data_IF_637186453326
#
_entry.id   IF_637186453326
#
_cell.length_a   1.000
_cell.length_b   1.000
_cell.length_c   1.000
_cell.angle_alpha   90.00
_cell.angle_beta   90.00
_cell.angle_gamma   90.00
#
_symmetry.space_group_name_H-M   'P 1'
#
loop_
_entity.id
_entity.type
_entity.pdbx_description
1 polymer ?
#
# COMPACT_ATOMS: atom_id res chain seq x y z
N UNK A 1 8.31 -15.32 -7.23
CA UNK A 1 9.66 -16.30 -8.12
C UNK A 1 10.81 -15.52 -7.04
N UNK A 2 11.03 -14.37 -7.21
CA UNK A 2 12.33 -13.46 -6.51
C UNK A 2 12.30 -13.22 -5.07
N UNK A 3 11.40 -12.85 -4.93
CA UNK A 3 11.22 -12.69 -2.87
C UNK A 3 11.17 -14.52 -2.18
N UNK A 4 10.80 -15.55 -2.92
CA UNK A 4 10.84 -17.05 -2.72
C UNK A 4 12.46 -17.27 -2.96
N UNK A 5 12.58 -16.98 -3.78
CA UNK A 5 14.25 -17.38 -4.27
C UNK A 5 15.46 -16.75 -2.87
N UNK A 6 15.18 -14.98 -2.61
CA UNK A 6 15.41 -14.01 -1.50
C UNK A 6 15.73 -14.68 -0.41
N UNK A 7 14.53 -15.56 0.05
CA UNK A 7 14.23 -15.65 1.16
C UNK A 7 14.88 -17.38 1.33
N UNK A 8 14.52 -17.65 0.26
CA UNK A 8 15.85 -19.32 0.80
C UNK A 8 16.79 -19.18 0.72
N UNK A 9 17.36 -18.44 0.18
CA UNK A 9 18.92 -18.14 -0.06
C UNK A 9 19.55 -17.39 1.21
N UNK A 10 18.57 -16.96 2.16
CA UNK A 10 18.61 -16.34 3.35
C UNK A 10 18.89 -14.69 3.18
N UNK A 11 18.84 -14.15 2.18
CA UNK A 11 19.30 -13.05 1.61
C UNK A 11 18.09 -11.76 2.70
N UNK A 12 16.77 -12.53 2.50
CA UNK A 12 15.39 -11.34 3.34
C UNK A 12 15.07 -12.45 4.67
N UNK A 13 14.59 -11.82 5.70
CA UNK A 13 13.58 -12.96 6.56
C UNK A 13 12.09 -12.72 6.17
N UNK A 14 11.78 -11.82 5.01
CA UNK A 14 10.67 -11.41 4.66
C UNK A 14 10.44 -12.35 3.83
N UNK A 15 8.93 -13.01 3.97
CA UNK A 15 8.48 -13.69 3.68
C UNK A 15 6.99 -13.54 2.83
N UNK A 16 6.75 -13.48 1.52
CA UNK A 16 5.34 -13.20 0.75
C UNK A 16 4.53 -13.78 -0.07
N UNK A 17 4.16 -14.78 0.38
CA UNK A 17 3.88 -16.59 -0.46
C UNK A 17 2.61 -16.27 -1.91
N UNK A 18 1.58 -15.20 -1.47
CA UNK A 18 0.46 -14.95 -1.70
C UNK A 18 0.19 -13.60 -2.33
N UNK A 19 0.70 -12.51 -2.07
CA UNK A 19 0.39 -11.39 -2.61
C UNK A 19 0.16 -10.81 -3.63
N UNK A 20 -0.70 -11.35 -4.12
CA UNK A 20 -1.17 -10.42 -5.86
C UNK A 20 -1.28 -8.65 -5.47
N UNK A 21 -1.64 -8.44 -4.90
CA UNK A 21 -1.81 -7.25 -4.45
C UNK A 21 -0.76 -6.09 -4.67
N UNK A 22 0.39 -6.48 -3.57
CA UNK A 22 1.67 -5.89 -3.45
C UNK A 22 2.61 -6.12 -5.16
N UNK A 23 2.35 -7.76 -5.32
CA UNK A 23 3.12 -7.87 -6.77
C UNK A 23 2.47 -6.68 -7.69
N UNK A 24 1.34 -6.17 -7.33
CA UNK A 24 0.20 -5.32 -8.76
C UNK A 24 0.95 -4.05 -8.97
N UNK A 25 1.31 -3.68 -8.19
CA UNK A 25 1.93 -2.38 -8.19
C UNK A 25 3.57 -2.19 -8.74
N UNK A 26 4.80 -3.36 -8.36
CA UNK A 26 5.85 -3.73 -9.24
C UNK A 26 5.51 -3.77 -10.94
N UNK A 27 4.40 -4.75 -11.34
CA UNK A 27 4.23 -4.66 -12.80
C UNK A 27 3.36 -3.85 -13.29
N UNK A 28 2.58 -3.01 -12.23
CA UNK A 28 2.58 -1.50 -13.07
C UNK A 28 3.48 -0.22 -13.49
N UNK A 29 4.61 -0.31 -12.55
CA UNK A 29 5.41 0.67 -12.80
C UNK A 29 6.48 0.01 -13.70
N UNK A 30 6.75 -0.98 -14.09
CA UNK A 30 7.74 -1.52 -15.14
C UNK A 30 6.64 -1.82 -16.63
N UNK A 31 5.47 -2.09 -15.97
CA UNK A 31 4.69 -1.52 -17.76
C UNK A 31 4.69 0.05 -17.96
N UNK A 32 4.81 0.95 -17.43
CA UNK A 32 4.46 2.08 -17.25
C UNK A 32 6.29 2.73 -17.87
N UNK A 33 7.34 2.29 -17.37
CA UNK A 33 9.03 2.43 -17.99
C UNK A 33 8.85 1.75 -19.45
N UNK A 34 8.25 0.38 -19.81
CA UNK A 34 8.36 -0.22 -20.88
C UNK A 34 7.63 0.26 -21.81
N UNK A 35 6.43 0.71 -21.60
CA UNK A 35 5.48 1.92 -22.61
C UNK A 35 5.93 3.44 -22.73
N UNK A 36 6.96 4.01 -21.98
CA UNK A 36 7.52 4.59 -22.11
C UNK A 36 8.80 5.04 -22.68
N UNK A 37 9.62 4.02 -22.40
CA UNK A 37 10.82 3.81 -22.96
C UNK A 37 10.82 2.64 -23.95
N UNK A 38 10.36 2.36 -24.53
CA UNK A 38 10.34 1.18 -25.59
C UNK A 38 11.40 -0.09 -25.11
N UNK A 39 11.76 -0.02 -24.19
CA UNK A 39 12.68 -1.14 -23.53
C UNK A 39 12.54 -1.76 -22.15
N UNK A 40 12.14 -3.34 -22.76
CA UNK A 40 11.78 -3.85 -21.59
C UNK A 40 12.42 -4.56 -20.95
N UNK A 41 13.93 -4.93 -20.98
CA UNK A 41 14.78 -4.93 -19.71
C UNK A 41 14.87 -3.87 -18.75
N UNK A 42 14.83 -2.55 -19.11
CA UNK A 42 14.71 -1.70 -18.18
C UNK A 42 13.39 -1.87 -17.30
N UNK A 43 12.49 -2.05 -17.99
CA UNK A 43 10.70 -2.08 -16.87
C UNK A 43 11.14 -3.60 -16.30
N UNK A 44 11.82 -4.21 -16.79
CA UNK A 44 12.32 -5.82 -15.76
C UNK A 44 13.26 -5.09 -14.59
N UNK A 45 13.89 -4.91 -14.61
CA UNK A 45 15.06 -4.16 -14.11
C UNK A 45 14.51 -3.09 -13.09
N UNK A 46 12.96 -2.08 -13.20
CA UNK A 46 12.46 -1.50 -12.54
C UNK A 46 11.90 -2.30 -11.81
N UNK A 47 11.21 -2.94 -11.94
CA UNK A 47 10.02 -4.38 -10.84
C UNK A 47 10.70 -4.98 -10.25
N UNK A 48 12.63 -5.70 -10.61
CA UNK A 48 13.37 -5.80 -9.65
C UNK A 48 13.81 -5.10 -8.52
N UNK A 49 14.13 -3.98 -8.61
CA UNK A 49 14.84 -2.89 -8.14
C UNK A 49 13.43 -2.22 -6.76
N UNK A 50 12.25 -1.67 -7.84
CA UNK A 50 11.27 -1.58 -6.83
C UNK A 50 10.70 -2.72 -5.37
N UNK A 51 10.85 -3.96 -5.80
CA UNK A 51 10.72 -5.48 -4.95
C UNK A 51 11.92 -5.53 -4.08
N UNK A 52 13.17 -5.24 -4.43
CA UNK A 52 14.35 -5.15 -3.29
C UNK A 52 14.22 -4.07 -2.57
N UNK A 53 13.99 -2.83 -2.66
CA UNK A 53 13.31 -1.31 -2.39
C UNK A 53 12.51 -2.29 -1.40
N UNK A 54 11.29 -2.37 -1.60
CA UNK A 54 10.92 -2.77 -0.52
C UNK A 54 10.70 -3.94 0.16
N UNK A 55 11.35 -4.81 0.32
CA UNK A 55 12.26 -5.82 1.01
C UNK A 55 12.25 -5.18 2.18
N UNK A 56 13.69 -4.59 1.49
CA UNK A 56 14.31 -3.39 2.42
C UNK A 56 13.87 -2.86 3.56
N UNK A 57 13.15 -2.13 3.45
CA UNK A 57 12.37 -1.22 4.11
C UNK A 57 10.89 -1.93 5.17
N UNK A 58 10.56 -3.27 4.42
CA UNK A 58 9.98 -3.93 5.49
C UNK A 58 10.75 -4.48 6.34
N UNK A 59 11.88 -5.04 5.99
CA UNK A 59 12.68 -5.45 6.87
C UNK A 59 13.19 -4.58 7.88
N UNK A 60 13.50 -3.10 7.90
CA UNK A 60 13.64 -2.12 8.69
C UNK A 60 12.76 -1.39 9.61
N UNK A 61 11.43 -1.87 9.05
CA UNK A 61 10.40 -1.28 9.73
C UNK A 61 9.87 -3.01 10.60
N UNK A 62 9.91 -3.43 10.59
CA UNK A 62 9.45 -4.93 10.82
C UNK A 62 9.21 -5.13 12.68
N UNK A 63 10.33 -5.01 13.18
CA UNK A 63 10.11 -5.06 14.41
C UNK A 63 9.20 -3.68 15.01
N UNK A 64 9.05 -2.31 14.58
CA UNK A 64 8.20 -1.74 14.87
C UNK A 64 6.87 -2.15 15.01
N UNK A 65 6.78 -2.00 13.66
CA UNK A 65 5.48 -2.40 12.92
C UNK A 65 4.89 -3.96 13.88
N UNK A 66 5.67 -4.94 13.93
CA UNK A 66 4.84 -6.23 14.94
C UNK A 66 4.55 -6.03 16.09
N UNK A 67 5.51 -5.19 16.73
CA UNK A 67 5.24 -4.91 18.18
C UNK A 67 3.77 -3.43 18.40
N UNK A 68 4.07 -2.69 17.25
CA UNK A 68 2.65 -1.31 17.24
C UNK A 68 1.94 -2.34 17.23
N UNK A 69 1.03 -3.13 16.30
CA UNK A 69 -0.02 -3.72 16.14
C UNK A 69 -0.28 -5.16 16.61
N UNK A 70 0.42 -5.15 17.67
CA UNK A 70 0.87 -6.47 18.27
C UNK A 70 0.31 -7.78 17.56
N UNK A 71 1.38 -7.98 16.17
CA UNK A 71 1.51 -9.41 15.04
C UNK A 71 2.76 -9.44 15.65
N UNK A 72 3.30 -10.53 16.10
CA UNK A 72 4.78 -11.25 15.95
C UNK A 72 4.88 -11.41 14.38
N UNK A 73 5.86 -11.59 14.10
CA UNK A 73 6.47 -12.15 12.83
C UNK A 73 5.97 -11.57 11.40
N UNK A 74 5.12 -10.30 11.90
CA UNK A 74 4.40 -10.17 10.73
C UNK A 74 4.91 -8.45 10.04
N UNK A 75 5.13 -7.93 9.35
CA UNK A 75 5.83 -6.38 8.52
C UNK A 75 4.88 -5.67 7.89
N UNK A 76 4.72 -4.67 7.07
CA UNK A 76 4.35 -4.25 6.27
C UNK A 76 5.23 -4.59 4.51
N UNK A 77 4.57 -4.79 3.59
CA UNK A 77 5.28 -4.92 2.62
C UNK A 77 4.34 -4.23 0.98
N UNK A 78 3.58 -4.17 0.88
CA UNK A 78 2.95 -2.95 0.10
C UNK A 78 3.96 -1.60 0.01
N UNK A 79 3.44 -1.49 -1.69
CA UNK A 79 4.70 -0.59 -1.43
C UNK A 79 4.26 1.08 -1.58
N UNK A 80 3.08 1.06 -1.26
CA UNK A 80 2.33 2.08 -1.18
C UNK A 80 2.67 2.82 0.38
N UNK A 81 2.59 1.56 1.31
CA UNK A 81 3.23 1.89 2.68
C UNK A 81 4.75 2.23 3.03
N UNK A 82 5.39 0.83 2.22
CA UNK A 82 6.42 1.14 2.28
C UNK A 82 7.64 2.66 1.90
N UNK A 83 6.78 3.64 0.89
CA UNK A 83 7.65 4.82 0.47
C UNK A 83 7.29 5.63 1.55
N UNK A 84 5.98 5.91 2.58
CA UNK A 84 6.23 6.81 3.51
C UNK A 84 6.52 6.23 4.59
N UNK A 85 7.19 4.86 4.99
CA UNK A 85 7.88 4.36 6.03
C UNK A 85 9.45 5.42 6.28
N UNK A 86 10.06 5.61 5.03
CA UNK A 86 10.96 5.98 5.27
C UNK A 86 11.28 7.65 6.31
N UNK A 87 9.85 8.31 5.49
CA UNK A 87 9.60 9.27 6.32
C UNK A 87 8.98 9.67 7.56
N UNK A 88 8.71 8.30 7.72
CA UNK A 88 8.25 7.93 9.07
C UNK A 88 9.13 7.89 10.27
N UNK A 89 10.60 7.28 9.93
CA UNK A 89 11.84 6.37 9.99
C UNK A 89 11.93 7.62 10.47
N UNK A 90 13.15 8.93 9.77
CA UNK A 90 13.07 9.88 10.33
C UNK A 90 12.15 11.04 10.94
N UNK A 91 11.07 10.90 10.73
CA UNK A 91 10.31 12.17 11.65
C UNK A 91 9.51 11.36 13.07
N UNK A 92 9.54 9.75 13.00
CA UNK A 92 8.87 9.85 14.35
C UNK A 92 9.96 10.24 15.82
N UNK A 93 11.34 10.28 15.74
CA UNK A 93 11.93 10.50 16.77
C UNK A 93 11.71 12.31 17.01
N UNK A 94 11.66 13.10 15.85
CA UNK A 94 11.31 14.84 15.99
C UNK A 94 9.75 14.74 16.87
N UNK A 95 8.59 13.59 16.38
CA UNK A 95 7.23 13.92 16.74
C UNK A 95 7.26 13.44 18.31
N UNK A 96 8.25 12.59 18.89
CA UNK A 96 8.42 12.09 20.38
C UNK A 96 9.19 13.20 21.11
N UNK A 97 10.44 13.90 20.41
CA UNK A 97 11.01 15.15 21.43
C UNK A 97 9.90 15.90 21.31
N UNK A 98 8.96 16.23 20.48
CA UNK A 98 7.89 17.61 20.40
C UNK A 98 6.66 16.90 21.71
N UNK A 99 6.49 15.91 22.25
CA UNK A 99 5.37 14.90 23.18
C UNK A 99 4.54 14.35 22.17
N UNK A 100 4.64 14.48 20.45
CA UNK A 100 3.10 14.53 20.20
C UNK A 100 3.08 12.97 19.64
N UNK A 101 3.62 12.11 20.48
CA UNK A 101 3.50 10.71 20.85
C UNK A 101 2.43 10.38 21.36
N UNK A 102 1.94 11.18 22.45
CA UNK A 102 0.91 11.02 23.39
C UNK A 102 -0.54 11.71 22.69
N UNK A 103 -0.50 11.85 21.68
CA UNK A 103 -1.50 12.31 21.02
C UNK A 103 -2.41 11.12 20.06
N UNK A 104 -3.58 10.44 20.90
CA UNK A 104 -4.27 9.10 20.28
C UNK A 104 -4.82 9.36 19.12
N UNK A 105 -4.43 9.90 17.83
CA UNK A 105 -5.60 10.13 16.98
C UNK A 105 -6.02 8.45 16.83
N UNK A 106 -7.13 8.16 17.13
CA UNK A 106 -7.25 6.95 16.98
C UNK A 106 -8.88 7.08 15.13
N UNK A 107 -8.57 6.56 14.09
CA UNK A 107 -9.16 6.78 13.10
C UNK A 107 -10.65 6.63 13.07
N UNK A 108 -11.13 5.68 14.25
CA UNK A 108 -12.65 5.60 14.49
C UNK A 108 -13.34 7.01 15.53
N UNK A 109 -12.04 7.67 15.90
CA UNK A 109 -12.51 8.87 16.67
C UNK A 109 -12.85 10.03 16.08
N UNK A 110 -12.20 9.82 14.86
CA UNK A 110 -12.10 11.01 13.78
C UNK A 110 -12.95 11.25 12.65
N UNK A 111 -13.26 9.74 12.49
CA UNK A 111 -14.72 9.02 11.40
C UNK A 111 -15.84 9.83 12.61
N UNK A 112 -15.81 9.62 13.93
CA UNK A 112 -16.59 9.83 14.44
C UNK A 112 -17.48 11.27 14.58
N UNK A 113 -16.42 11.86 15.11
CA UNK A 113 -16.03 13.37 15.23
C UNK A 113 -16.38 14.05 13.76
N UNK A 114 -16.09 13.74 12.36
CA UNK A 114 -16.21 14.17 11.20
C UNK A 114 -17.62 14.11 11.05
N UNK A 115 -18.31 12.81 11.65
CA UNK A 115 -20.02 12.74 11.14
C UNK A 115 -19.72 11.89 9.75
N UNK A 116 -20.49 12.17 8.86
CA UNK A 116 -20.95 12.26 7.18
C UNK A 116 -19.74 12.46 6.35
N UNK A 117 -19.19 13.36 7.19
CA UNK A 117 -17.53 13.47 6.46
C UNK A 117 -16.46 12.38 6.46
N UNK A 118 -16.68 11.76 7.60
CA UNK A 118 -15.90 11.20 8.29
C UNK A 118 -15.91 9.65 6.69
N UNK A 119 -17.07 9.62 6.60
CA UNK A 119 -17.29 8.16 5.79
C UNK A 119 -16.51 8.14 4.42
N UNK A 120 -16.34 6.69 4.12
CA UNK A 120 -15.16 6.43 3.18
C UNK A 120 -15.87 7.03 1.72
N UNK A 121 -16.81 7.13 1.29
CA UNK A 121 -17.64 7.48 0.47
C UNK A 121 -17.40 9.02 0.16
N UNK A 122 -17.65 9.41 1.18
CA UNK A 122 -17.91 10.94 1.60
C UNK A 122 -16.46 11.48 0.77
N UNK A 123 -15.23 11.06 1.98
CA UNK A 123 -13.84 11.18 1.61
C UNK A 123 -13.51 11.20 0.52
N UNK A 124 -14.12 9.81 -0.14
CA UNK A 124 -13.38 9.19 -1.37
C UNK A 124 -13.96 10.60 -2.42
N UNK A 125 -15.42 11.16 -2.68
CA UNK A 125 -15.88 12.24 -3.47
C UNK A 125 -15.28 13.45 -3.57
N UNK A 126 -14.66 14.15 -1.89
CA UNK A 126 -14.03 15.02 -1.80
C UNK A 126 -12.67 15.25 -2.43
N UNK A 127 -11.74 13.85 -1.74
CA UNK A 127 -10.63 13.56 -2.81
C UNK A 127 -10.63 13.61 -3.97
N UNK A 128 -11.12 12.67 -4.97
CA UNK A 128 -11.81 12.34 -6.14
C UNK A 128 -11.96 13.90 -7.16
N UNK A 129 -13.09 14.98 -6.25
CA UNK A 129 -13.24 16.09 -7.00
C UNK A 129 -11.96 16.69 -6.64
N UNK A 130 -10.89 16.78 -5.76
CA UNK A 130 -9.85 17.92 -5.68
C UNK A 130 -9.00 17.22 -6.55
N UNK A 131 -8.73 15.81 -6.87
CA UNK A 131 -7.88 15.13 -7.70
C UNK A 131 -8.50 15.26 -9.18
N UNK A 132 -9.69 15.22 -9.69
CA UNK A 132 -9.92 15.97 -10.55
C UNK A 132 -10.37 17.04 -11.84
N UNK A 133 -10.30 18.43 -10.75
CA UNK A 133 -9.90 19.43 -10.42
C UNK A 133 -8.50 20.02 -10.59
N UNK A 134 -7.44 19.90 -10.40
CA UNK A 134 -6.51 19.50 -10.16
C UNK A 134 -5.39 18.80 -11.54
N UNK A 135 -6.51 17.82 -11.57
CA UNK A 135 -6.13 17.45 -13.42
C UNK A 135 -6.97 17.93 -14.38
N UNK A 136 -7.52 18.29 -14.04
CA UNK A 136 -8.48 19.54 -15.63
C UNK A 136 -8.45 20.88 -15.29
N UNK A 137 -7.31 21.41 -14.52
CA UNK A 137 -7.16 23.03 -14.66
C UNK A 137 -7.40 23.44 -15.79
N UNK A 138 -6.65 23.43 -16.78
CA UNK A 138 -6.80 24.14 -18.20
C UNK A 138 -8.20 24.13 -18.77
N UNK A 139 -9.04 22.82 -18.12
CA UNK A 139 -10.38 22.63 -19.47
C UNK A 139 -11.88 23.01 -18.00
N UNK A 140 -11.69 23.75 -16.65
CA UNK A 140 -12.59 23.99 -15.68
C UNK A 140 -13.32 25.33 -16.24
N UNK A 141 -12.95 25.76 -17.58
CA UNK A 141 -13.91 26.47 -18.16
C UNK A 141 -15.21 25.75 -19.26
N UNK A 142 -15.29 24.75 -19.49
CA UNK A 142 -15.55 24.08 -20.29
C UNK A 142 -16.75 22.94 -19.19
N UNK A 143 -17.84 23.11 -19.90
CA UNK A 143 -18.73 21.99 -19.31
C UNK A 143 -18.21 20.60 -19.61
N UNK A 144 -17.42 20.19 -20.41
CA UNK A 144 -16.84 18.78 -20.62
C UNK A 144 -15.74 18.45 -19.13
N UNK A 145 -14.78 19.65 -18.65
CA UNK A 145 -13.88 19.67 -18.06
C UNK A 145 -14.49 19.35 -16.32
N UNK A 146 -15.52 19.89 -16.20
CA UNK A 146 -16.43 19.50 -15.13
C UNK A 146 -16.89 18.66 -15.13
N UNK A 147 -17.61 17.84 -16.56
CA UNK A 147 -17.69 16.39 -16.42
C UNK A 147 -17.04 15.34 -15.91
N UNK A 148 -15.46 15.55 -16.26
CA UNK A 148 -14.03 15.20 -15.99
C UNK A 148 -14.07 14.81 -14.29
N UNK A 149 -14.28 16.22 -13.50
CA UNK A 149 -13.82 16.35 -12.04
C UNK A 149 -15.15 15.72 -11.96
N UNK A 150 -16.52 15.98 -11.81
CA UNK A 150 -17.98 15.04 -11.50
C UNK A 150 -17.01 13.10 -11.40
N UNK A 151 -16.91 12.91 -12.93
CA UNK A 151 -16.60 11.53 -13.05
C UNK A 151 -15.99 11.12 -11.59
N UNK A 152 -14.57 11.99 -11.99
CA UNK A 152 -13.45 11.64 -10.94
C UNK A 152 -13.43 11.22 -9.54
N UNK A 153 -15.05 12.66 -9.01
CA UNK A 153 -15.46 12.29 -7.77
C UNK A 153 -15.91 11.44 -7.27
N UNK A 154 -17.21 11.08 -8.14
CA UNK A 154 -18.24 9.51 -8.41
C UNK A 154 -17.12 8.63 -8.53
N UNK A 155 -15.91 7.92 -9.25
CA UNK A 155 -15.35 6.98 -9.39
C UNK A 155 -14.36 6.73 -8.19
N UNK A 156 -13.90 8.06 -7.54
CA UNK A 156 -13.16 7.46 -5.98
C UNK A 156 -13.93 7.04 -5.34
N UNK A 157 -15.32 7.63 -4.85
CA UNK A 157 -16.35 7.56 -4.04
C UNK A 157 -17.01 5.99 -4.29
N UNK A 158 -17.24 5.52 -5.64
CA UNK A 158 -17.36 4.64 -5.83
C UNK A 158 -16.31 3.58 -5.12
N UNK A 159 -15.17 3.55 -5.68
CA UNK A 159 -14.04 2.53 -4.92
C UNK A 159 -13.68 2.45 -3.76
N UNK A 160 -13.59 3.37 -3.14
CA UNK A 160 -13.45 3.76 -1.88
C UNK A 160 -14.72 3.04 -1.08
N UNK A 161 -16.01 2.77 -1.51
CA UNK A 161 -17.33 2.35 -0.73
C UNK A 161 -16.85 0.56 -0.95
N UNK A 162 -16.37 0.04 -2.48
CA UNK A 162 -16.67 -1.01 -2.33
C UNK A 162 -15.55 -1.72 -2.53
N UNK A 163 -14.21 -1.60 -2.96
CA UNK A 163 -13.12 -1.80 -2.72
C UNK A 163 -12.44 -2.41 -1.55
N UNK A 164 -12.52 -2.39 -0.12
CA UNK A 164 -12.32 -2.97 0.83
C UNK A 164 -13.07 -4.02 1.02
N UNK A 165 -14.10 -4.40 0.48
CA UNK A 165 -15.06 -5.61 0.86
C UNK A 165 -14.86 -6.53 -0.41
N UNK A 166 -14.54 -5.90 -1.49
CA UNK A 166 -13.50 -6.94 -2.68
C UNK A 166 -12.74 -7.28 -2.22
N UNK A 167 -11.29 -6.48 -1.45
CA UNK A 167 -10.13 -6.84 -0.94
C UNK A 167 -10.44 -8.01 0.02
N UNK A 168 -11.32 -7.62 0.92
CA UNK A 168 -11.70 -9.04 2.05
C UNK A 168 -12.56 -9.77 1.78
N UNK A 169 -13.29 -10.24 0.54
CA UNK A 169 -13.64 -11.33 -0.24
C UNK A 169 -12.22 -12.55 -0.70
N UNK A 170 -11.13 -11.37 -1.52
CA UNK A 170 -10.39 -11.88 -2.18
C UNK A 170 -9.18 -12.53 -0.86
N UNK A 171 -9.03 -11.65 -0.05
CA UNK A 171 -8.04 -12.30 1.24
C UNK A 171 -9.20 -13.53 1.71
N UNK A 172 -10.01 -13.32 2.10
CA UNK A 172 -10.47 -14.71 2.90
C UNK A 172 -10.30 -15.51 1.96
N UNK A 173 -10.59 -15.81 0.27
CA UNK A 173 -10.19 -16.94 -0.54
C UNK A 173 -9.15 -17.49 -0.81
N UNK A 174 -8.02 -16.63 -0.69
CA UNK A 174 -6.91 -16.75 -0.58
C UNK A 174 -5.86 -17.11 1.27
N UNK A 175 -6.72 -17.18 1.89
CA UNK A 175 -6.55 -17.54 3.17
C UNK A 175 -6.04 -19.13 3.13
N UNK A 176 -6.59 -20.10 3.02
CA UNK A 176 -5.73 -21.55 2.97
C UNK A 176 -4.72 -21.50 2.35
N UNK A 177 -4.18 -21.12 1.22
CA UNK A 177 -3.27 -21.06 0.31
C UNK A 177 -2.35 -20.03 1.33
N UNK A 178 -2.15 -19.46 2.25
CA UNK A 178 -1.67 -18.59 2.49
C UNK A 178 -1.06 -19.28 3.73
N UNK A 179 -1.75 -19.94 4.65
CA UNK A 179 -1.94 -20.62 5.73
C UNK A 179 -0.97 -21.92 5.12
N UNK A 180 -1.27 -22.67 3.98
CA UNK A 180 -0.46 -23.63 3.92
C UNK A 180 0.70 -23.38 3.40
N UNK A 181 1.21 -22.14 3.08
CA UNK A 181 2.54 -21.59 2.25
C UNK A 181 3.33 -21.75 3.96
N UNK A 182 2.84 -21.01 4.69
CA UNK A 182 3.24 -20.67 6.48
C UNK A 182 3.70 -21.38 6.83
N UNK A 183 2.57 -22.71 7.10
CA UNK A 183 3.43 -23.96 7.39
C UNK A 183 4.43 -25.07 6.77
N UNK A 184 4.00 -25.05 5.30
CA UNK A 184 5.29 -25.63 5.20
C UNK A 184 6.60 -24.55 5.04
N UNK A 185 6.60 -23.56 4.97
CA UNK A 185 8.05 -22.74 5.18
C UNK A 185 8.32 -22.72 6.68
N UNK A 186 7.33 -22.64 7.88
CA UNK A 186 7.91 -22.61 9.23
C UNK A 186 8.48 -24.35 9.21
N UNK A 187 8.11 -24.83 8.66
CA UNK A 187 8.76 -26.54 8.72
C UNK A 187 10.12 -26.95 8.15
N UNK A 188 10.47 -25.45 7.73
CA UNK A 188 11.61 -26.12 6.65
C UNK A 188 12.67 -24.93 7.01
N UNK A 189 12.66 -24.44 8.36
CA UNK A 189 13.05 -23.80 9.02
C UNK A 189 13.02 -22.79 10.00
N UNK A 190 13.65 -22.52 11.59
CA UNK A 190 13.04 -21.43 12.40
C UNK A 190 13.12 -20.21 11.86
N UNK A 191 12.16 -20.21 10.63
CA UNK A 191 11.77 -18.71 10.19
C UNK A 191 11.09 -17.63 10.28
N UNK A 192 10.53 -16.59 10.13
CA UNK A 192 9.30 -16.16 10.36
C UNK A 192 8.93 -15.53 9.14
#
# INVERSE_FOLDING_TARGET
ALQTVLFLVKWTNIFQPSDLWNNYSYIVWGAMVIFKTHNFALGIACMILLNLYSLLISELVAKRWSKYYNYPNCTIIAMHNVEPAIFAIVIDPILNLLGLNKVKLNPKSIEKKLGFIGEPMTLGFILGGIIGILGNVGKLTSMAGWGSVFTAAIATAAIMAIFPKIASMFAQAFAPITEAARVFMKNSGDRE
#
